data_IF_718420528148
#
_entry.id   IF_718420528148
#
_cell.length_a   1.000
_cell.length_b   1.000
_cell.length_c   1.000
_cell.angle_alpha   90.00
_cell.angle_beta   90.00
_cell.angle_gamma   90.00
#
_symmetry.space_group_name_H-M   'P 1'
#
loop_
_entity.id
_entity.type
_entity.pdbx_description
1 polymer ?
#
# COMPACT_ATOMS: atom_id res chain seq x y z
N UNK A 1 21.75 -11.76 9.59
CA UNK A 1 20.48 -11.34 8.38
C UNK A 1 20.26 -10.60 8.24
N UNK A 2 20.50 -10.53 6.63
CA UNK A 2 20.45 -9.41 6.36
C UNK A 2 19.24 -9.04 5.10
N UNK A 3 18.17 -8.13 4.77
CA UNK A 3 16.89 -8.37 4.39
C UNK A 3 16.62 -6.72 4.28
N UNK A 4 17.36 -5.79 3.06
CA UNK A 4 17.44 -4.35 3.37
C UNK A 4 16.29 -3.72 2.52
N UNK A 5 14.74 -3.00 3.60
CA UNK A 5 13.47 -2.44 2.87
C UNK A 5 14.56 -1.44 2.72
N UNK A 6 14.83 -1.05 1.77
CA UNK A 6 15.54 0.31 1.36
C UNK A 6 14.56 0.74 0.34
N UNK A 7 13.55 2.18 1.08
CA UNK A 7 12.64 2.53 0.11
C UNK A 7 12.47 3.95 0.52
N UNK A 8 13.29 4.30 0.20
CA UNK A 8 12.94 5.77 0.19
C UNK A 8 13.72 6.44 -1.06
N UNK A 9 13.01 7.01 -1.90
CA UNK A 9 13.91 8.06 -2.67
C UNK A 9 12.16 9.28 -2.82
N UNK A 10 12.45 10.39 -1.97
CA UNK A 10 12.56 11.88 -3.19
C UNK A 10 11.16 12.08 -3.40
N UNK A 11 10.37 12.85 -2.81
CA UNK A 11 9.58 14.22 -3.48
C UNK A 11 9.16 14.95 -2.58
N UNK A 12 9.66 16.09 -1.80
CA UNK A 12 9.29 17.05 -0.99
C UNK A 12 7.96 17.71 -1.70
N UNK A 13 6.97 17.64 -0.75
CA UNK A 13 5.88 18.58 -1.12
C UNK A 13 4.95 18.69 -1.90
N UNK A 14 4.19 17.36 -2.74
CA UNK A 14 3.47 17.21 -3.46
C UNK A 14 2.27 15.64 -3.10
N UNK A 15 0.93 16.30 -3.18
CA UNK A 15 0.02 15.68 -2.98
C UNK A 15 -0.06 14.09 -1.94
N UNK A 16 -0.01 14.28 -1.21
CA UNK A 16 -0.28 12.42 -0.02
C UNK A 16 -0.69 11.66 -1.28
N UNK A 17 0.40 10.53 -1.58
CA UNK A 17 0.20 9.54 -2.73
C UNK A 17 -0.49 8.58 -2.31
N UNK A 18 -1.01 7.52 -2.76
CA UNK A 18 -1.65 6.30 -2.64
C UNK A 18 -0.72 5.29 -2.05
N UNK A 19 0.37 5.34 -2.08
CA UNK A 19 1.53 5.25 -1.30
C UNK A 19 1.98 5.13 -0.32
N UNK A 20 1.63 6.48 0.21
CA UNK A 20 1.94 7.15 1.65
C UNK A 20 0.68 6.79 2.71
N UNK A 21 -0.57 6.65 2.35
CA UNK A 21 -1.72 6.26 2.43
C UNK A 21 -1.90 4.92 3.14
N UNK A 22 -1.40 3.95 2.02
CA UNK A 22 -1.21 2.64 2.46
C UNK A 22 -0.54 2.02 3.30
N UNK A 23 0.80 2.57 3.04
CA UNK A 23 2.04 2.67 3.80
C UNK A 23 1.38 3.11 5.67
N UNK A 24 0.67 4.02 5.64
CA UNK A 24 0.51 4.59 6.60
C UNK A 24 -1.31 3.63 7.16
N UNK A 25 -1.75 3.07 6.92
CA UNK A 25 -2.59 2.61 6.99
C UNK A 25 -1.96 1.07 7.45
N UNK A 26 -1.24 0.50 6.86
CA UNK A 26 -0.17 -1.05 6.72
C UNK A 26 0.16 -0.77 8.04
N UNK A 27 0.93 0.09 8.31
CA UNK A 27 1.82 0.40 9.45
C UNK A 27 0.44 0.60 11.08
N UNK A 28 -0.62 1.10 11.01
CA UNK A 28 -1.56 1.67 11.75
C UNK A 28 -2.60 -0.06 12.12
N UNK A 29 -3.16 -0.61 11.17
CA UNK A 29 -3.99 -1.60 11.29
C UNK A 29 -3.55 -2.96 10.58
N UNK A 30 -2.52 -2.71 9.84
CA UNK A 30 -2.08 -4.28 9.28
C UNK A 30 -2.52 -4.39 8.26
N UNK A 31 -2.61 -5.24 7.09
CA UNK A 31 -2.86 -6.08 6.25
C UNK A 31 -4.05 -6.84 6.46
N UNK A 32 -4.41 -7.46 7.56
CA UNK A 32 -6.05 -8.26 7.71
C UNK A 32 -6.89 -7.08 8.02
N UNK A 33 -6.93 -6.03 8.53
CA UNK A 33 -7.78 -5.24 8.59
C UNK A 33 -7.95 -4.43 7.57
N UNK A 34 -7.16 -4.03 6.48
CA UNK A 34 -7.14 -3.72 5.04
C UNK A 34 -7.69 -4.68 4.25
N UNK A 35 -7.80 -5.90 4.46
CA UNK A 35 -8.29 -7.03 3.88
C UNK A 35 -9.77 -7.15 4.37
N UNK A 36 -10.18 -6.54 5.28
CA UNK A 36 -11.44 -6.46 5.94
C UNK A 36 -12.47 -5.39 5.55
N UNK A 37 -11.72 -4.01 5.48
CA UNK A 37 -12.36 -3.14 4.67
C UNK A 37 -12.61 -3.23 3.16
N UNK A 38 -11.30 -3.73 2.43
CA UNK A 38 -11.56 -3.77 1.09
C UNK A 38 -10.88 -5.08 0.76
N UNK A 39 -12.18 -5.69 0.01
CA UNK A 39 -11.87 -7.04 0.25
C UNK A 39 -11.15 -7.30 -1.22
N UNK A 40 -9.41 -7.21 -0.92
CA UNK A 40 -8.57 -7.63 -1.77
C UNK A 40 -8.25 -8.91 -2.00
N UNK A 41 -7.94 -9.97 -2.60
CA UNK A 41 -7.56 -10.98 -2.45
C UNK A 41 -5.61 -10.99 -2.38
N UNK A 42 -5.27 -9.68 -2.64
CA UNK A 42 -4.05 -9.33 -2.54
C UNK A 42 -3.06 -9.10 -1.39
N UNK A 43 -4.23 -8.30 -0.45
CA UNK A 43 -3.96 -8.56 0.62
C UNK A 43 -4.15 -9.63 1.71
N UNK A 44 -4.56 -10.47 1.60
CA UNK A 44 -4.96 -11.78 1.82
C UNK A 44 -3.70 -12.89 1.47
N UNK A 45 -3.60 -12.70 0.28
CA UNK A 45 -2.11 -14.14 -0.37
C UNK A 45 -1.01 -12.99 -0.56
N UNK A 46 -0.25 -12.21 -0.89
CA UNK A 46 0.88 -11.74 -0.75
C UNK A 46 0.64 -9.87 -0.53
N UNK A 47 0.97 -9.91 0.34
CA UNK A 47 0.55 -8.32 1.45
C UNK A 47 1.68 -7.95 1.14
N UNK A 48 1.68 -6.85 -0.23
CA UNK A 48 3.03 -6.02 -0.64
C UNK A 48 2.34 -4.85 -0.59
N UNK A 49 3.49 -3.60 -0.09
CA UNK A 49 3.27 -2.44 -0.69
C UNK A 49 3.41 -2.25 -2.20
N UNK A 50 4.11 -2.56 -2.72
CA UNK A 50 4.34 -2.69 -4.36
C UNK A 50 3.14 -3.28 -5.64
N UNK A 51 2.56 -4.43 -4.64
CA UNK A 51 1.78 -5.36 -5.63
C UNK A 51 0.55 -4.55 -5.13
N UNK A 52 -0.03 -4.83 -3.99
CA UNK A 52 -1.00 -3.26 -3.45
C UNK A 52 -1.31 -2.30 -3.90
N UNK A 53 -0.29 -1.32 -4.79
CA UNK A 53 -0.10 -0.19 -5.10
C UNK A 53 -0.55 -0.52 -6.51
N UNK A 54 0.13 -1.60 -7.56
CA UNK A 54 -0.46 -1.59 -8.74
C UNK A 54 -1.94 -1.76 -8.80
N UNK A 55 -2.11 -3.15 -7.91
CA UNK A 55 -3.69 -2.83 -8.19
C UNK A 55 -4.58 -1.87 -8.34
N UNK A 56 -4.26 -0.97 -6.79
CA UNK A 56 -5.31 0.09 -6.84
C UNK A 56 -4.74 1.32 -8.03
N UNK A 57 -3.55 1.18 -8.43
CA UNK A 57 -3.66 2.10 -9.42
C UNK A 57 -4.70 1.46 -10.22
N UNK A 58 -4.74 0.14 -10.89
CA UNK A 58 -4.91 -0.29 -11.86
C UNK A 58 -7.01 -0.20 -11.63
N UNK A 59 -7.20 0.14 -10.03
CA UNK A 59 -8.69 -0.09 -9.57
C UNK A 59 -9.21 1.40 -9.99
N UNK A 60 -9.72 1.83 -11.14
CA UNK A 60 -10.21 2.92 -10.79
C UNK A 60 -10.82 3.98 -10.06
N UNK A 61 -11.78 3.08 -8.94
CA UNK A 61 -12.52 3.24 -7.65
C UNK A 61 -11.30 4.06 -6.71
N UNK A 62 -10.34 3.41 -6.92
CA UNK A 62 -9.21 3.67 -6.11
C UNK A 62 -8.71 5.18 -6.46
N UNK A 63 -8.83 6.08 -7.22
CA UNK A 63 -8.05 6.94 -8.08
C UNK A 63 -9.09 8.35 -7.98
N UNK A 64 -10.45 7.87 -7.44
CA UNK A 64 -11.23 9.03 -7.09
C UNK A 64 -11.59 9.36 -6.32
#
# INVERSE_FOLDING_TARGET
MNGETNQQPKGALHGVTLEQILVGLEARLGWEELARCIDIRCFKNDPSIKSSLAFLRKTPWARK
#
